data_IF_505491833518
#
_entry.id   IF_505491833518
#
_cell.length_a   1.000
_cell.length_b   1.000
_cell.length_c   1.000
_cell.angle_alpha   90.00
_cell.angle_beta   90.00
_cell.angle_gamma   90.00
#
_symmetry.space_group_name_H-M   'P 1'
#
loop_
_entity.id
_entity.type
_entity.pdbx_description
1 polymer ?
#
# COMPACT_ATOMS: atom_id res chain seq x y z
N UNK A 1 14.39 -17.54 4.19
CA UNK A 1 14.04 -15.67 5.09
C UNK A 1 12.59 -15.53 5.13
N UNK A 2 12.00 -15.56 6.20
CA UNK A 2 10.86 -15.90 6.25
C UNK A 2 10.48 -13.96 6.09
N UNK A 3 9.58 -14.10 4.97
CA UNK A 3 8.93 -12.97 4.07
C UNK A 3 7.89 -12.55 5.09
N UNK A 4 7.87 -11.00 6.18
CA UNK A 4 7.02 -10.98 6.99
C UNK A 4 6.44 -9.44 6.87
N UNK A 5 5.56 -9.78 6.10
CA UNK A 5 4.64 -8.26 5.62
C UNK A 5 3.51 -7.67 6.16
N UNK A 6 3.23 -7.78 7.75
CA UNK A 6 2.61 -7.04 8.46
C UNK A 6 3.40 -5.87 8.90
N UNK A 7 3.08 -4.55 8.62
CA UNK A 7 3.97 -3.38 8.96
C UNK A 7 2.64 -2.02 9.23
N UNK A 8 2.56 -1.82 10.31
CA UNK A 8 2.28 -0.63 11.20
C UNK A 8 3.10 0.32 9.95
N UNK A 9 2.59 1.52 9.14
CA UNK A 9 2.76 2.60 8.59
C UNK A 9 2.66 3.53 9.35
N UNK A 10 3.47 4.26 9.59
CA UNK A 10 3.52 5.52 10.31
C UNK A 10 3.38 6.92 9.32
N UNK A 11 2.45 8.14 9.76
CA UNK A 11 2.87 8.67 9.09
C UNK A 11 3.67 9.52 9.05
N UNK A 12 4.91 10.25 7.72
CA UNK A 12 6.13 10.55 8.04
C UNK A 12 5.96 12.32 8.49
N UNK A 13 6.76 12.89 9.33
CA UNK A 13 6.49 14.00 10.01
C UNK A 13 6.27 15.29 8.79
N UNK A 14 6.71 15.28 7.88
CA UNK A 14 6.22 16.34 6.86
C UNK A 14 4.77 16.05 6.34
N UNK A 15 4.24 15.25 6.03
CA UNK A 15 3.01 15.01 5.99
C UNK A 15 1.82 14.98 7.07
N UNK A 16 2.26 15.06 8.28
CA UNK A 16 1.17 15.28 9.54
C UNK A 16 1.00 17.12 8.99
N UNK A 17 -0.31 17.07 9.25
CA UNK A 17 -0.88 18.77 8.90
C UNK A 17 -1.47 19.07 10.47
N UNK A 18 -1.62 20.30 10.37
CA UNK A 18 -2.83 20.93 11.58
C UNK A 18 -4.35 20.73 11.00
N UNK A 19 -4.23 20.51 9.72
CA UNK A 19 -5.66 20.33 9.04
C UNK A 19 -5.69 18.81 9.79
N UNK A 20 -7.28 18.85 10.05
CA UNK A 20 -7.81 17.51 10.27
C UNK A 20 -8.23 16.86 9.30
N UNK A 21 -8.49 17.17 8.14
CA UNK A 21 -8.88 16.61 6.89
C UNK A 21 -7.74 15.99 6.06
N UNK A 22 -6.39 17.01 6.09
CA UNK A 22 -5.68 16.47 5.84
C UNK A 22 -5.18 14.94 6.77
N UNK A 23 -4.76 14.96 8.02
CA UNK A 23 -4.21 13.84 8.96
C UNK A 23 -5.74 13.05 8.50
N UNK A 24 -6.87 13.06 8.50
CA UNK A 24 -7.91 11.73 8.23
C UNK A 24 -7.42 11.33 6.81
N UNK A 25 -7.38 11.75 6.50
CA UNK A 25 -6.78 11.00 4.61
C UNK A 25 -5.49 10.22 4.96
N UNK A 26 -4.30 11.12 5.10
CA UNK A 26 -3.27 10.71 5.11
C UNK A 26 -3.14 9.15 6.05
N UNK A 27 -4.16 9.10 7.75
CA UNK A 27 -4.22 7.93 8.02
C UNK A 27 -4.78 7.12 7.63
N UNK A 28 -6.17 7.34 6.55
CA UNK A 28 -6.66 6.54 5.31
C UNK A 28 -5.67 5.62 4.32
N UNK A 29 -4.95 6.54 3.99
CA UNK A 29 -3.71 6.09 3.00
C UNK A 29 -2.52 5.04 3.37
N UNK A 30 -2.81 5.08 4.80
CA UNK A 30 -1.28 4.64 5.59
C UNK A 30 -2.16 3.07 5.91
N UNK A 31 -3.59 3.33 6.68
CA UNK A 31 -3.89 2.27 6.62
C UNK A 31 -4.03 1.55 5.52
N UNK A 32 -4.41 1.91 4.50
CA UNK A 32 -4.49 1.40 2.94
C UNK A 32 -3.10 0.65 2.32
N UNK A 33 -1.87 1.20 2.72
CA UNK A 33 -1.24 0.72 2.80
C UNK A 33 -0.85 -1.20 3.40
N UNK A 34 -1.28 -0.88 4.47
CA UNK A 34 -1.50 -2.25 5.19
C UNK A 34 -2.05 -3.23 3.94
N UNK A 35 -3.25 -3.07 3.59
CA UNK A 35 -3.73 -4.04 2.45
C UNK A 35 -2.73 -4.69 1.42
N UNK A 36 -1.71 -3.18 1.37
CA UNK A 36 -0.65 -3.85 -0.04
C UNK A 36 0.40 -4.97 0.51
N UNK A 37 0.25 -4.64 1.82
CA UNK A 37 1.73 -5.18 2.59
C UNK A 37 0.91 -6.29 2.72
N UNK A 38 -0.19 -6.65 2.96
CA UNK A 38 -1.03 -8.18 3.19
C UNK A 38 -0.72 -8.84 1.89
N UNK A 39 -1.46 -8.11 0.75
CA UNK A 39 -1.11 -8.86 -0.77
C UNK A 39 -0.12 -9.49 -0.99
N UNK A 40 1.03 -8.67 -0.46
CA UNK A 40 2.63 -9.01 -1.03
C UNK A 40 2.65 -9.97 -0.27
N UNK A 41 2.57 -10.26 0.91
CA UNK A 41 2.81 -11.32 1.90
C UNK A 41 2.18 -12.63 1.35
N UNK A 42 0.62 -12.50 1.08
CA UNK A 42 -0.07 -13.44 0.52
C UNK A 42 0.71 -14.15 -0.89
N UNK A 43 1.09 -13.04 -1.76
CA UNK A 43 1.65 -13.42 -3.24
C UNK A 43 3.50 -14.07 -3.07
N UNK A 44 3.54 -13.89 -1.78
CA UNK A 44 5.27 -14.59 -1.60
C UNK A 44 4.20 -16.07 -1.04
N UNK A 45 3.79 -16.64 -0.07
CA UNK A 45 3.20 -17.57 -0.03
C UNK A 45 2.42 -18.38 -0.88
N UNK A 46 2.15 -17.58 -2.03
CA UNK A 46 1.43 -19.08 -2.92
C UNK A 46 2.94 -19.26 -3.98
N UNK A 47 3.54 -18.19 -3.99
CA UNK A 47 5.09 -18.98 -4.86
C UNK A 47 5.53 -19.81 -3.82
N UNK A 48 5.68 -19.54 -2.93
CA UNK A 48 6.45 -20.86 -1.65
C UNK A 48 5.76 -22.00 -2.08
N UNK A 49 4.14 -21.64 -2.27
CA UNK A 49 3.55 -22.99 -2.22
C UNK A 49 3.46 -23.88 -3.97
N UNK A 50 4.10 -23.05 -4.56
CA UNK A 50 4.24 -23.64 -5.82
C UNK A 50 2.61 -23.13 -6.66
N UNK A 51 1.64 -22.55 -6.43
CA UNK A 51 0.91 -20.97 -6.60
C UNK A 51 0.97 -21.37 -8.41
N UNK A 52 -0.24 -22.44 -9.33
CA UNK A 52 -0.14 -22.22 -10.28
C UNK A 52 -0.41 -20.80 -10.84
N UNK A 53 0.02 -20.76 -12.28
CA UNK A 53 0.12 -19.27 -12.95
C UNK A 53 -1.07 -18.40 -12.61
N UNK A 54 -2.14 -18.79 -13.09
CA UNK A 54 -3.68 -18.04 -13.08
C UNK A 54 -3.39 -17.36 -11.68
N UNK A 55 -3.17 -18.19 -10.37
CA UNK A 55 -3.24 -17.81 -9.32
C UNK A 55 -1.97 -16.37 -9.19
N UNK A 56 -1.31 -16.48 -9.14
CA UNK A 56 -0.09 -15.58 -8.96
C UNK A 56 -0.63 -14.28 -10.46
N UNK A 57 -1.03 -14.98 -11.11
CA UNK A 57 -1.30 -13.39 -12.14
C UNK A 57 -2.29 -13.06 -11.34
N UNK A 58 -3.27 -13.59 -10.99
CA UNK A 58 -4.81 -12.18 -10.16
C UNK A 58 -4.12 -11.83 -9.03
N UNK A 59 -3.27 -12.28 -8.35
CA UNK A 59 -2.51 -11.82 -7.36
C UNK A 59 -1.54 -10.60 -7.57
N UNK A 60 -0.78 -10.36 -8.40
CA UNK A 60 -0.38 -9.55 -9.13
C UNK A 60 -1.10 -8.57 -9.61
N UNK A 61 -2.29 -8.62 -10.61
CA UNK A 61 -3.33 -7.90 -10.87
C UNK A 61 -3.81 -6.97 -9.80
N UNK A 62 -4.17 -7.40 -8.46
CA UNK A 62 -4.85 -7.37 -6.98
C UNK A 62 -3.98 -6.13 -6.50
N UNK A 63 -2.53 -6.27 -6.97
CA UNK A 63 -1.64 -5.49 -6.03
C UNK A 63 -1.60 -4.54 -7.26
N UNK A 64 -1.36 -4.28 -8.68
CA UNK A 64 -1.69 -3.15 -9.40
C UNK A 64 -3.08 -2.28 -8.95
N UNK A 65 -4.02 -3.59 -8.61
CA UNK A 65 -5.18 -2.58 -8.79
C UNK A 65 -5.34 -2.02 -7.14
N UNK A 66 -4.63 -2.17 -6.04
CA UNK A 66 -4.60 -1.34 -4.72
C UNK A 66 -3.39 -0.53 -5.09
N UNK A 67 -2.06 -0.59 -6.00
CA UNK A 67 -1.60 0.51 -5.87
C UNK A 67 -2.30 1.95 -6.56
N UNK A 68 -2.82 1.58 -7.69
CA UNK A 68 -4.00 2.57 -8.51
C UNK A 68 -4.77 2.60 -7.11
N UNK A 69 -5.05 2.24 -6.79
CA UNK A 69 -6.26 3.43 -5.07
C UNK A 69 -5.45 3.98 -4.77
N UNK A 70 -4.00 3.38 -3.87
CA UNK A 70 -3.30 4.38 -3.15
C UNK A 70 -3.23 5.74 -4.08
N UNK A 71 -2.74 5.57 -5.20
CA UNK A 71 -2.29 6.74 -6.05
C UNK A 71 -3.67 7.62 -5.86
N UNK A 72 -4.90 6.95 -5.89
CA UNK A 72 -6.24 8.00 -5.48
C UNK A 72 -6.11 8.12 -4.02
N UNK A 73 -6.39 7.84 -3.19
CA UNK A 73 -5.92 8.97 -2.06
C UNK A 73 -4.66 9.70 -2.23
N UNK A 74 -3.54 9.25 -2.24
CA UNK A 74 -2.42 10.57 -2.49
C UNK A 74 -3.32 11.39 -3.27
N UNK A 75 -3.86 11.73 -4.23
CA UNK A 75 -4.48 12.78 -4.55
C UNK A 75 -5.76 13.47 -4.14
N UNK A 76 -6.46 12.63 -3.27
CA UNK A 76 -7.15 12.82 -2.28
C UNK A 76 -6.69 13.79 -1.62
N UNK A 77 -5.69 13.45 -0.71
CA UNK A 77 -4.39 14.32 0.32
C UNK A 77 -4.25 15.41 -0.66
N UNK A 78 -3.87 15.38 -1.51
CA UNK A 78 -3.29 16.93 -2.52
C UNK A 78 -4.42 17.92 -2.69
N UNK A 79 -6.14 17.21 -3.26
CA UNK A 79 -7.22 17.70 -3.14
C UNK A 79 -7.33 18.91 -2.31
N UNK A 80 -7.10 18.62 -0.85
CA UNK A 80 -7.38 19.28 0.72
C UNK A 80 -6.47 20.30 0.96
N UNK A 81 -5.07 20.20 -0.26
CA UNK A 81 -3.75 21.09 -0.11
C UNK A 81 -2.51 20.58 0.83
N UNK A 82 -2.79 18.89 1.27
CA UNK A 82 -1.99 18.39 1.90
C UNK A 82 -0.74 17.47 1.61
N UNK A 83 0.20 17.24 2.25
CA UNK A 83 1.20 16.19 1.53
C UNK A 83 0.95 14.88 1.72
N UNK A 84 0.85 14.37 0.63
CA UNK A 84 0.30 12.77 0.54
C UNK A 84 1.54 12.21 1.54
N UNK A 85 1.37 10.92 1.95
CA UNK A 85 2.27 9.83 2.43
C UNK A 85 2.91 9.27 1.52
N UNK A 86 3.86 8.95 0.72
CA UNK A 86 4.47 8.22 -0.70
C UNK A 86 4.72 7.05 -0.54
N UNK A 87 3.71 6.61 -1.41
CA UNK A 87 3.78 5.04 -1.76
C UNK A 87 5.46 4.31 -1.49
N UNK A 88 5.67 3.38 -0.61
CA UNK A 88 7.21 2.53 -0.34
C UNK A 88 7.55 2.30 -1.88
N UNK A 89 8.45 2.44 -2.21
CA UNK A 89 9.43 2.02 -3.61
C UNK A 89 9.21 0.56 -3.11
N UNK A 90 9.57 -0.25 -2.60
CA UNK A 90 9.40 -1.52 -2.77
C UNK A 90 7.57 -2.36 -2.76
N UNK A 91 6.75 -1.80 -2.91
CA UNK A 91 5.57 -2.43 -3.19
C UNK A 91 5.04 -2.31 -4.35
N UNK A 92 6.25 -1.67 -5.32
CA UNK A 92 6.29 -1.85 -6.72
C UNK A 92 6.63 -2.68 -7.98
N UNK A 93 7.31 -3.64 -6.51
CA UNK A 93 8.27 -4.59 -6.95
C UNK A 93 7.60 -5.93 -7.16
N UNK A 94 7.77 -6.71 -7.83
CA UNK A 94 7.25 -8.00 -7.81
C UNK A 94 8.24 -8.59 -6.83
N UNK A 95 7.39 -9.47 -6.19
CA UNK A 95 7.46 -10.46 -4.67
C UNK A 95 7.90 -11.56 -5.63
#
# INVERSE_FOLDING_TARGET
RGFNEQVVFEIPKDCISNDPLVTERNTKLVKFYEEIAQNRYQRYHLIEAGAGKKKLTKSWENLQTKLKTARTYQQDVRQVGGKAVPIPAHFTDEV
#
